data_IF_673314466515
#
_entry.id   IF_673314466515
#
_cell.length_a   1.000
_cell.length_b   1.000
_cell.length_c   1.000
_cell.angle_alpha   90.00
_cell.angle_beta   90.00
_cell.angle_gamma   90.00
#
_symmetry.space_group_name_H-M   'P 1'
#
loop_
_entity.id
_entity.type
_entity.pdbx_description
1 polymer ?
#
# COMPACT_ATOMS: atom_id res chain seq x y z
N UNK A 1 -15.71 52.24 -14.92
CA UNK A 1 -17.08 52.13 -14.83
C UNK A 1 -17.56 51.70 -16.33
N UNK A 2 -17.23 52.74 -17.08
CA UNK A 2 -17.51 53.03 -18.69
C UNK A 2 -16.24 52.01 -19.42
N UNK A 3 -15.44 52.05 -19.06
CA UNK A 3 -14.55 50.57 -19.71
C UNK A 3 -14.56 49.09 -19.64
N UNK A 4 -15.60 49.37 -18.19
CA UNK A 4 -16.23 47.89 -17.62
C UNK A 4 -17.42 47.57 -18.59
N UNK A 5 -18.51 48.46 -18.51
CA UNK A 5 -19.09 48.58 -19.46
C UNK A 5 -19.28 48.17 -21.00
N UNK A 6 -18.59 48.78 -21.31
CA UNK A 6 -17.87 48.53 -22.80
C UNK A 6 -17.25 47.07 -23.21
N UNK A 7 -16.51 46.96 -22.01
CA UNK A 7 -16.14 45.19 -22.43
C UNK A 7 -17.30 44.71 -21.58
N UNK A 8 -18.03 44.59 -21.45
CA UNK A 8 -19.02 43.52 -20.63
C UNK A 8 -18.75 42.91 -19.25
N UNK A 9 -18.04 43.79 -19.07
CA UNK A 9 -17.85 43.10 -17.64
C UNK A 9 -18.39 43.57 -16.41
N UNK A 10 -19.14 42.68 -15.60
CA UNK A 10 -19.49 43.23 -14.22
C UNK A 10 -18.85 43.36 -13.09
N UNK A 11 -18.88 44.62 -12.59
CA UNK A 11 -17.91 44.80 -11.53
C UNK A 11 -18.13 44.56 -10.16
N UNK A 12 -19.84 43.67 -10.17
CA UNK A 12 -19.90 43.10 -8.86
C UNK A 12 -19.34 41.91 -8.55
N UNK A 13 -18.45 41.19 -9.66
CA UNK A 13 -18.07 39.85 -9.85
C UNK A 13 -16.53 39.99 -9.54
N UNK A 14 -15.94 41.16 -9.58
CA UNK A 14 -14.23 41.34 -9.65
C UNK A 14 -14.22 42.06 -8.14
N UNK A 15 -12.99 41.59 -7.65
CA UNK A 15 -12.31 42.23 -6.69
C UNK A 15 -11.57 43.49 -7.07
N UNK A 16 -10.81 44.50 -6.46
CA UNK A 16 -9.84 45.57 -6.53
C UNK A 16 -8.94 45.25 -5.65
N UNK A 17 -7.65 45.53 -6.61
CA UNK A 17 -6.47 46.07 -5.92
C UNK A 17 -6.01 47.40 -5.31
N UNK A 18 -7.18 48.37 -5.47
CA UNK A 18 -6.90 50.03 -5.09
C UNK A 18 -6.99 49.94 -3.86
N UNK A 19 -7.39 51.46 -3.52
CA UNK A 19 -7.73 52.00 -2.25
C UNK A 19 -9.13 51.79 -1.64
N UNK A 20 -9.23 51.10 -0.50
CA UNK A 20 -10.68 50.78 -0.28
C UNK A 20 -11.23 49.23 -0.89
N UNK A 21 -10.63 48.71 -1.57
CA UNK A 21 -10.84 47.87 -2.47
C UNK A 21 -11.72 48.01 -4.17
N UNK A 22 -10.94 49.32 -4.62
CA UNK A 22 -11.57 49.96 -5.62
C UNK A 22 -10.56 49.06 -6.91
N UNK A 23 -11.81 48.78 -7.73
CA UNK A 23 -11.40 47.52 -8.98
C UNK A 23 -10.59 49.35 -9.83
N UNK A 24 -8.99 48.77 -9.85
CA UNK A 24 -9.01 49.56 -11.02
C UNK A 24 -8.45 49.26 -12.60
N UNK A 25 -7.86 50.05 -13.25
CA UNK A 25 -7.51 50.00 -15.06
C UNK A 25 -7.16 48.46 -14.91
N UNK A 26 -5.93 48.24 -14.00
CA UNK A 26 -4.80 47.16 -14.62
C UNK A 26 -5.81 46.12 -13.52
N UNK A 27 -6.44 45.92 -12.92
CA UNK A 27 -7.06 44.82 -13.09
C UNK A 27 -8.06 44.21 -13.68
N UNK A 28 -8.99 45.59 -14.48
CA UNK A 28 -9.71 45.25 -15.70
C UNK A 28 -9.19 44.46 -16.72
N UNK A 29 -7.64 45.23 -16.95
CA UNK A 29 -6.53 44.95 -18.02
C UNK A 29 -6.21 43.16 -17.87
N UNK A 30 -5.90 42.85 -16.14
CA UNK A 30 -5.80 41.37 -16.09
C UNK A 30 -7.10 40.46 -15.98
N UNK A 31 -7.80 40.78 -16.24
CA UNK A 31 -9.07 40.04 -15.98
C UNK A 31 -9.41 39.90 -18.07
N UNK A 32 -9.05 41.05 -18.45
CA UNK A 32 -9.31 40.89 -19.91
C UNK A 32 -7.91 39.91 -20.71
N UNK A 33 -6.88 40.06 -20.12
CA UNK A 33 -6.06 39.16 -20.38
C UNK A 33 -5.72 38.00 -20.60
N UNK A 34 -7.25 37.70 -19.52
CA UNK A 34 -7.04 35.88 -19.13
C UNK A 34 -5.76 35.65 -18.31
N UNK A 35 -5.34 36.15 -17.61
CA UNK A 35 -4.16 36.09 -16.79
C UNK A 35 -4.11 35.37 -14.98
N UNK A 36 -5.56 35.43 -15.19
CA UNK A 36 -6.30 34.56 -14.16
C UNK A 36 -5.79 35.08 -12.85
N UNK A 37 -5.79 36.28 -12.36
CA UNK A 37 -5.74 37.19 -11.05
C UNK A 37 -6.67 38.20 -11.08
N UNK A 38 -7.24 37.92 -9.96
CA UNK A 38 -8.18 39.66 -9.89
C UNK A 38 -7.67 39.48 -8.21
N UNK A 39 -7.29 40.92 -7.66
CA UNK A 39 -6.67 41.20 -6.29
C UNK A 39 -5.68 40.62 -6.25
N UNK A 40 -4.49 40.14 -7.06
CA UNK A 40 -3.53 39.21 -6.56
C UNK A 40 -3.74 37.94 -5.98
N UNK A 41 -5.21 37.40 -6.37
CA UNK A 41 -5.15 36.11 -6.25
C UNK A 41 -5.58 34.82 -7.52
N UNK A 42 -4.80 33.99 -7.68
CA UNK A 42 -5.36 33.18 -8.73
C UNK A 42 -6.37 32.51 -8.90
N UNK A 43 -7.40 33.06 -9.88
CA UNK A 43 -8.57 32.69 -10.19
C UNK A 43 -8.56 31.18 -10.74
N UNK A 44 -9.43 30.17 -9.73
CA UNK A 44 -9.35 29.21 -9.46
C UNK A 44 -9.73 28.41 -11.27
N UNK A 45 -9.46 28.09 -12.31
CA UNK A 45 -9.44 27.58 -13.37
C UNK A 45 -10.76 26.87 -13.62
N UNK A 46 -11.60 26.61 -14.15
CA UNK A 46 -13.29 26.29 -13.68
C UNK A 46 -12.73 25.19 -14.20
N UNK A 47 -12.79 23.72 -13.54
CA UNK A 47 -12.44 22.75 -13.87
C UNK A 47 -13.24 21.92 -15.21
N UNK A 48 -12.48 21.52 -16.25
CA UNK A 48 -13.26 20.54 -17.59
C UNK A 48 -13.96 19.74 -16.68
N UNK A 49 -15.64 19.82 -17.26
CA UNK A 49 -16.22 18.81 -16.85
C UNK A 49 -16.02 17.25 -17.56
N UNK A 50 -15.57 16.30 -16.86
CA UNK A 50 -15.55 15.17 -17.14
C UNK A 50 -16.62 14.36 -17.82
N UNK A 51 -16.80 13.39 -19.07
CA UNK A 51 -18.38 13.05 -19.23
C UNK A 51 -18.40 11.77 -19.41
N UNK A 52 -17.22 11.23 -20.16
CA UNK A 52 -16.35 10.46 -20.29
C UNK A 52 -16.35 8.59 -19.29
N UNK A 53 -16.89 7.91 -19.77
CA UNK A 53 -16.76 6.30 -19.19
C UNK A 53 -16.45 5.41 -19.52
N UNK A 54 -15.46 4.78 -18.90
CA UNK A 54 -14.51 3.22 -19.62
C UNK A 54 -14.89 2.22 -19.04
N UNK A 55 -15.86 1.12 -19.36
CA UNK A 55 -15.93 0.49 -18.83
C UNK A 55 -14.28 -0.50 -19.15
N UNK A 56 -14.40 -1.25 -18.05
CA UNK A 56 -13.08 -2.14 -17.78
C UNK A 56 -13.53 -3.57 -17.19
N UNK A 57 -13.63 -4.54 -18.32
CA UNK A 57 -14.05 -6.22 -17.72
C UNK A 57 -12.98 -6.21 -16.54
N UNK A 58 -13.28 -7.41 -15.50
CA UNK A 58 -13.02 -7.66 -14.27
C UNK A 58 -12.58 -9.13 -14.91
N UNK A 59 -11.32 -9.47 -15.11
CA UNK A 59 -11.13 -10.99 -15.44
C UNK A 59 -9.68 -11.36 -14.54
N UNK A 60 -9.30 -12.84 -14.58
CA UNK A 60 -8.23 -12.61 -14.31
C UNK A 60 -8.06 -13.09 -12.87
N UNK A 61 -6.88 -12.36 -12.31
CA UNK A 61 -6.61 -12.34 -10.96
C UNK A 61 -7.35 -11.33 -10.37
N UNK A 62 -7.61 -10.26 -11.08
CA UNK A 62 -8.17 -9.56 -10.14
C UNK A 62 -9.95 -9.96 -9.75
N UNK A 63 -10.29 -10.55 -11.01
CA UNK A 63 -11.71 -11.47 -10.24
C UNK A 63 -11.51 -12.55 -9.16
N UNK A 64 -10.61 -13.53 -9.01
CA UNK A 64 -9.62 -14.32 -8.35
C UNK A 64 -10.06 -13.65 -6.51
N UNK A 65 -9.25 -12.45 -6.94
CA UNK A 65 -9.23 -11.77 -5.59
C UNK A 65 -10.47 -10.66 -5.24
N UNK A 66 -11.04 -10.36 -6.27
CA UNK A 66 -12.65 -10.21 -5.63
C UNK A 66 -13.49 -11.31 -5.19
N UNK A 67 -13.08 -12.52 -5.67
CA UNK A 67 -14.13 -13.65 -4.95
C UNK A 67 -13.42 -14.30 -3.54
N UNK A 68 -12.06 -14.42 -3.42
CA UNK A 68 -11.48 -14.32 -2.38
C UNK A 68 -12.05 -13.53 -0.92
N UNK A 69 -11.83 -12.20 -1.49
CA UNK A 69 -11.66 -11.39 -0.49
C UNK A 69 -13.78 -11.03 0.16
N UNK A 70 -14.60 -11.71 -1.26
CA UNK A 70 -15.79 -11.64 -0.74
C UNK A 70 -16.34 -13.14 -0.05
N UNK A 71 -15.25 -13.72 -0.45
CA UNK A 71 -15.56 -15.39 0.74
C UNK A 71 -15.05 -14.92 2.44
N UNK A 72 -14.04 -14.36 2.00
CA UNK A 72 -13.66 -14.03 3.50
C UNK A 72 -14.22 -12.80 4.61
N UNK A 73 -14.89 -12.25 3.67
CA UNK A 73 -15.33 -11.06 4.42
C UNK A 73 -16.85 -11.81 4.74
N UNK A 74 -17.54 -12.52 4.11
CA UNK A 74 -19.03 -13.30 4.76
C UNK A 74 -18.62 -14.32 5.49
N UNK A 75 -17.32 -15.05 5.36
CA UNK A 75 -17.56 -16.26 6.22
C UNK A 75 -16.54 -15.72 7.76
N UNK A 76 -15.77 -15.02 7.70
CA UNK A 76 -15.35 -14.66 9.04
C UNK A 76 -15.01 -13.26 9.71
N UNK A 77 -15.69 -13.20 10.84
CA UNK A 77 -15.91 -11.99 11.34
C UNK A 77 -14.64 -11.49 11.65
N UNK A 78 -14.76 -10.33 11.31
CA UNK A 78 -13.06 -9.53 11.53
C UNK A 78 -13.36 -8.71 12.32
N UNK A 79 -11.85 -8.40 13.02
CA UNK A 79 -11.58 -7.49 14.09
C UNK A 79 -10.35 -6.80 13.52
N UNK A 80 -10.16 -5.65 14.47
CA UNK A 80 -8.69 -4.93 14.29
C UNK A 80 -8.15 -4.96 15.80
N UNK A 81 -6.74 -5.07 15.82
CA UNK A 81 -6.25 -4.69 17.22
C UNK A 81 -4.65 -3.78 16.98
N UNK A 82 -4.62 -2.82 17.32
CA UNK A 82 -3.69 -1.93 17.17
C UNK A 82 -2.84 -1.37 18.53
N UNK A 83 -1.49 -1.90 18.55
CA UNK A 83 -0.35 -1.68 19.65
C UNK A 83 0.70 -0.90 18.91
N UNK A 84 1.43 -0.33 20.10
CA UNK A 84 2.67 0.79 19.62
C UNK A 84 3.67 -0.02 20.70
N UNK A 85 4.61 -0.30 19.83
CA UNK A 85 5.46 -1.39 20.23
C UNK A 85 7.14 -0.18 19.89
N UNK A 86 7.78 0.15 20.69
CA UNK A 86 9.08 0.93 20.66
C UNK A 86 10.44 -0.38 20.22
N UNK A 87 10.80 0.18 19.39
CA UNK A 87 11.99 -0.91 18.28
C UNK A 87 12.70 0.30 17.99
N UNK A 88 13.15 0.76 19.14
CA UNK A 88 14.66 1.51 18.80
C UNK A 88 15.79 0.88 19.19
N UNK A 89 15.78 0.29 19.85
CA UNK A 89 16.96 -1.39 20.27
C UNK A 89 16.67 -2.43 19.15
N UNK A 90 15.65 -2.79 18.45
CA UNK A 90 15.72 -3.62 17.31
C UNK A 90 16.17 -3.00 16.21
N UNK A 91 16.45 -1.39 16.07
CA UNK A 91 16.72 -0.93 15.21
C UNK A 91 18.50 -0.70 15.26
N UNK A 92 19.09 -0.53 16.33
CA UNK A 92 20.32 -0.18 16.97
C UNK A 92 20.96 -1.25 16.35
N UNK A 93 19.79 -3.04 16.87
CA UNK A 93 20.59 -4.23 16.81
C UNK A 93 20.90 -4.70 14.90
N UNK A 94 19.92 -3.81 14.57
CA UNK A 94 19.96 -4.58 13.03
C UNK A 94 20.53 -3.65 12.20
N UNK A 95 20.73 -2.29 12.40
CA UNK A 95 22.26 -1.51 12.08
C UNK A 95 23.32 -2.44 12.30
N UNK A 96 23.90 -2.33 13.72
CA UNK A 96 25.21 -3.27 14.13
C UNK A 96 24.77 -4.52 13.31
N UNK A 97 24.56 -5.49 13.39
CA UNK A 97 24.34 -6.62 12.21
C UNK A 97 24.82 -6.15 10.81
N UNK A 98 24.10 -5.02 10.54
CA UNK A 98 24.52 -5.24 8.85
C UNK A 98 25.50 -4.07 8.54
N UNK A 99 26.07 -3.85 8.96
CA UNK A 99 27.71 -2.73 9.66
C UNK A 99 29.10 -3.96 9.06
N UNK A 100 28.17 -5.27 10.33
CA UNK A 100 29.16 -6.33 10.56
C UNK A 100 29.10 -7.29 9.46
N UNK A 101 28.22 -7.58 8.70
CA UNK A 101 27.91 -9.05 8.17
C UNK A 101 29.13 -8.68 6.51
N UNK A 102 29.03 -10.18 7.07
CA UNK A 102 30.50 -10.46 5.80
C UNK A 102 29.44 -10.19 4.08
N UNK A 103 30.40 -10.36 3.43
CA UNK A 103 30.08 -10.58 2.08
C UNK A 103 28.99 -11.38 1.63
N UNK A 104 28.78 -12.40 1.62
CA UNK A 104 27.97 -13.61 1.84
C UNK A 104 26.51 -13.25 2.06
N UNK A 105 26.51 -12.70 3.02
CA UNK A 105 25.44 -12.32 4.15
C UNK A 105 24.51 -10.87 3.62
N UNK A 106 23.09 -11.08 3.41
CA UNK A 106 22.29 -10.30 3.02
C UNK A 106 22.08 -9.14 3.60
N UNK A 107 21.63 -7.75 3.33
CA UNK A 107 20.73 -6.92 3.98
C UNK A 107 20.02 -6.57 4.79
N UNK A 108 20.04 -7.03 6.13
CA UNK A 108 18.62 -7.35 7.00
C UNK A 108 17.59 -6.27 6.99
N UNK A 109 16.35 -6.97 6.80
CA UNK A 109 15.33 -5.83 7.03
C UNK A 109 14.75 -6.08 8.28
N UNK A 110 13.24 -5.26 8.39
CA UNK A 110 12.71 -5.24 9.67
C UNK A 110 11.79 -7.15 9.53
N UNK A 111 11.62 -7.04 8.55
CA UNK A 111 10.66 -8.22 8.69
C UNK A 111 11.56 -9.34 8.65
N UNK A 112 12.78 -10.00 8.26
CA UNK A 112 13.62 -10.75 8.97
C UNK A 112 13.41 -11.12 10.68
N UNK A 113 13.46 -10.44 11.33
CA UNK A 113 13.55 -10.33 12.75
C UNK A 113 11.97 -10.81 13.07
N UNK A 114 11.17 -9.61 12.62
CA UNK A 114 9.73 -10.27 12.47
C UNK A 114 9.22 -11.69 12.70
N UNK A 115 9.90 -12.35 11.68
CA UNK A 115 9.68 -13.58 10.91
C UNK A 115 10.35 -14.24 12.06
N UNK A 116 11.60 -14.35 12.27
CA UNK A 116 11.99 -15.03 13.61
C UNK A 116 11.37 -14.96 15.17
N UNK A 117 10.84 -13.65 15.40
CA UNK A 117 10.10 -13.27 16.13
C UNK A 117 8.47 -14.41 16.49
N UNK A 118 7.90 -14.18 15.17
CA UNK A 118 7.13 -15.45 15.09
C UNK A 118 7.19 -16.97 14.97
N UNK A 119 8.27 -17.11 14.94
CA UNK A 119 8.71 -18.28 15.07
C UNK A 119 8.92 -18.93 16.27
N UNK A 120 9.30 -18.03 17.15
CA UNK A 120 9.05 -17.89 18.70
C UNK A 120 8.05 -18.01 19.22
N UNK A 121 6.98 -17.41 18.68
CA UNK A 121 5.88 -17.02 19.34
C UNK A 121 5.02 -18.33 18.93
N UNK A 122 5.15 -19.20 17.70
CA UNK A 122 4.32 -20.52 17.58
C UNK A 122 4.40 -21.48 18.21
N UNK A 123 6.53 -21.37 18.69
CA UNK A 123 6.88 -22.70 19.45
C UNK A 123 6.39 -22.35 20.93
N UNK A 124 6.62 -21.20 21.06
CA UNK A 124 6.41 -20.52 22.85
C UNK A 124 4.84 -20.77 23.45
N UNK A 125 3.98 -22.01 22.91
CA UNK A 125 2.62 -22.08 23.66
C UNK A 125 1.52 -21.37 23.10
N UNK A 126 1.58 -20.47 21.64
CA UNK A 126 1.09 -20.31 20.83
C UNK A 126 0.51 -21.09 19.12
N UNK A 127 0.88 -22.10 19.35
CA UNK A 127 0.40 -22.85 18.18
C UNK A 127 -1.21 -22.69 17.09
N UNK A 128 -1.86 -22.19 18.39
CA UNK A 128 -3.34 -22.12 17.76
C UNK A 128 -3.36 -20.80 16.41
N UNK A 129 -2.01 -20.30 16.88
CA UNK A 129 -1.87 -19.12 16.02
C UNK A 129 -2.16 -19.38 14.45
N UNK A 130 -0.77 -20.53 14.42
CA UNK A 130 -0.71 -21.36 13.02
C UNK A 130 -1.59 -22.39 12.26
N UNK A 131 -3.03 -22.21 12.23
CA UNK A 131 -3.56 -22.95 11.67
C UNK A 131 -4.66 -22.83 10.85
N UNK A 132 -4.73 -23.58 10.43
CA UNK A 132 -5.70 -23.33 9.48
C UNK A 132 -7.54 -23.65 9.80
N UNK A 133 -8.98 -23.51 9.83
CA UNK A 133 -9.86 -23.63 10.24
C UNK A 133 -10.97 -24.25 8.89
N UNK A 134 -11.43 -25.04 9.03
CA UNK A 134 -12.11 -25.89 7.75
C UNK A 134 -13.79 -25.69 8.55
N UNK A 135 -14.21 -24.72 7.80
CA UNK A 135 -15.80 -24.10 8.18
C UNK A 135 -16.69 -24.87 7.87
N UNK A 136 -16.59 -25.68 6.98
CA UNK A 136 -17.74 -26.93 6.63
C UNK A 136 -17.06 -28.33 7.10
N UNK A 137 -15.80 -28.29 7.61
CA UNK A 137 -15.96 -29.87 8.72
C UNK A 137 -15.55 -29.79 10.02
N UNK A 138 -15.74 -27.96 10.33
CA UNK A 138 -15.57 -27.06 12.05
C UNK A 138 -14.16 -28.14 12.04
N UNK A 139 -12.87 -28.58 11.84
CA UNK A 139 -11.84 -28.54 12.10
C UNK A 139 -10.72 -27.90 11.80
N UNK A 140 -9.91 -27.70 13.11
CA UNK A 140 -9.08 -26.38 13.21
C UNK A 140 -7.78 -27.67 13.05
N UNK A 141 -7.24 -27.26 11.62
CA UNK A 141 -5.72 -27.82 11.61
C UNK A 141 -4.78 -26.98 11.72
N UNK A 142 -3.98 -27.66 12.81
CA UNK A 142 -2.59 -27.21 13.62
C UNK A 142 -1.58 -27.62 12.30
N UNK A 143 -0.12 -26.15 12.39
CA UNK A 143 0.81 -26.52 11.39
C UNK A 143 2.03 -26.45 12.23
N UNK A 144 3.31 -27.35 11.92
CA UNK A 144 3.79 -27.49 12.86
C UNK A 144 5.46 -26.95 12.28
N UNK A 145 4.97 -26.59 10.54
CA UNK A 145 5.93 -26.06 9.60
C UNK A 145 5.12 -24.37 9.47
N UNK A 146 6.24 -23.84 10.00
CA UNK A 146 5.43 -21.77 9.71
C UNK A 146 6.47 -21.42 8.59
N UNK A 147 5.55 -21.26 7.98
CA UNK A 147 5.50 -20.76 5.91
C UNK A 147 5.06 -18.92 6.54
N UNK A 148 5.59 -18.09 6.36
CA UNK A 148 5.27 -16.95 5.79
C UNK A 148 5.12 -16.17 4.74
N UNK A 149 3.96 -15.83 4.41
CA UNK A 149 3.40 -15.09 3.10
C UNK A 149 3.68 -13.87 3.09
N UNK A 150 4.69 -12.77 2.21
CA UNK A 150 5.11 -11.83 2.10
C UNK A 150 4.25 -10.79 0.89
N UNK A 151 3.27 -9.90 1.28
CA UNK A 151 2.86 -9.21 0.50
C UNK A 151 3.64 -8.21 -0.61
N UNK A 152 3.86 -8.85 -1.45
CA UNK A 152 4.99 -7.64 -2.51
C UNK A 152 4.20 -7.21 -3.75
N UNK A 153 3.74 -6.10 -4.02
CA UNK A 153 2.86 -5.35 -4.90
C UNK A 153 3.69 -5.65 -6.22
N UNK A 154 3.77 -5.47 -7.27
CA UNK A 154 3.99 -5.93 -8.86
C UNK A 154 3.02 -5.15 -9.36
N UNK A 155 3.58 -4.80 -10.87
CA UNK A 155 2.40 -4.19 -11.88
C UNK A 155 1.40 -4.78 -12.59
N UNK A 156 1.27 -6.27 -11.98
CA UNK A 156 0.08 -6.92 -12.27
C UNK A 156 -1.12 -6.95 -11.27
N UNK A 157 -0.40 -6.30 -9.49
CA UNK A 157 -0.95 -6.92 -8.96
C UNK A 157 -0.54 -7.47 -7.73
N UNK A 158 -1.25 -7.75 -6.59
CA UNK A 158 -0.51 -7.62 -5.25
C UNK A 158 -0.12 -9.74 -5.46
N UNK A 159 0.93 -9.70 -5.03
CA UNK A 159 1.39 -11.40 -4.85
C UNK A 159 1.80 -11.61 -3.71
N UNK A 160 1.71 -12.70 -3.21
CA UNK A 160 1.97 -13.25 -1.69
C UNK A 160 3.25 -14.64 -2.02
N UNK A 161 4.21 -14.07 -2.25
CA UNK A 161 5.14 -15.08 -2.16
C UNK A 161 5.54 -15.80 -0.73
N UNK A 162 5.90 -17.16 -0.32
CA UNK A 162 5.53 -17.63 0.43
C UNK A 162 7.33 -17.78 1.03
N UNK A 163 7.94 -17.82 1.96
CA UNK A 163 9.09 -18.14 2.46
C UNK A 163 8.56 -18.94 3.70
N UNK A 164 9.09 -20.61 3.04
CA UNK A 164 8.68 -21.75 3.56
C UNK A 164 9.91 -22.03 4.82
N UNK A 165 9.08 -23.13 5.96
CA UNK A 165 9.78 -23.59 7.39
C UNK A 165 11.29 -22.14 8.04
N UNK A 166 10.26 -21.53 7.82
CA UNK A 166 11.45 -20.02 8.84
C UNK A 166 11.89 -21.09 9.90
N UNK A 167 11.20 -21.89 10.71
CA UNK A 167 11.48 -22.17 12.19
C UNK A 167 13.07 -23.34 11.69
N UNK A 168 13.28 -23.58 10.72
CA UNK A 168 14.81 -24.37 10.41
C UNK A 168 15.62 -22.91 9.57
N UNK A 169 15.25 -22.11 9.45
CA UNK A 169 16.25 -21.16 8.92
C UNK A 169 16.87 -20.32 10.38
N UNK A 170 17.72 -19.58 9.70
CA UNK A 170 18.32 -18.56 10.52
C UNK A 170 18.29 -17.34 10.18
N UNK A 171 18.58 -16.15 10.93
CA UNK A 171 18.30 -14.59 10.29
C UNK A 171 18.47 -14.37 9.21
N UNK A 172 19.70 -14.68 8.64
CA UNK A 172 20.38 -14.68 7.85
C UNK A 172 19.99 -14.97 6.05
N UNK A 173 19.71 -16.38 6.30
CA UNK A 173 19.20 -17.23 5.56
C UNK A 173 17.58 -16.74 5.37
N UNK A 174 16.85 -16.97 6.31
CA UNK A 174 15.20 -15.91 6.30
C UNK A 174 15.38 -14.27 5.41
N UNK A 175 16.18 -13.98 5.83
CA UNK A 175 16.75 -12.51 5.45
C UNK A 175 17.31 -12.68 3.43
N UNK A 176 17.92 -13.60 3.44
CA UNK A 176 18.36 -14.43 1.82
C UNK A 176 17.16 -14.42 1.11
N UNK A 177 16.23 -15.48 1.75
CA UNK A 177 15.16 -15.96 1.24
C UNK A 177 14.05 -14.84 1.05
N UNK A 178 13.64 -14.07 2.25
CA UNK A 178 12.66 -13.26 1.72
C UNK A 178 13.16 -12.37 0.40
N UNK A 179 14.41 -11.95 -0.08
CA UNK A 179 14.93 -10.97 -1.05
C UNK A 179 14.62 -12.07 -2.14
N UNK A 180 15.16 -13.21 -2.21
CA UNK A 180 14.52 -13.91 -3.37
C UNK A 180 13.36 -14.10 -3.34
N UNK A 181 12.59 -14.28 -2.86
CA UNK A 181 11.02 -14.85 -3.44
C UNK A 181 10.44 -13.35 -3.74
N UNK A 182 10.82 -12.16 -3.13
CA UNK A 182 9.77 -10.80 -3.39
C UNK A 182 10.41 -10.70 -4.47
N UNK A 183 11.54 -10.66 -4.97
CA UNK A 183 12.50 -9.99 -6.50
C UNK A 183 12.23 -11.47 -7.28
N UNK A 184 11.58 -12.44 -7.26
CA UNK A 184 11.25 -13.31 -8.11
C UNK A 184 9.14 -12.91 -8.40
N UNK A 185 8.62 -12.60 -7.61
CA UNK A 185 7.45 -11.85 -7.08
C UNK A 185 7.73 -10.65 -8.61
N UNK A 186 8.30 -9.79 -8.32
CA UNK A 186 8.72 -8.55 -9.14
C UNK A 186 8.80 -8.88 -10.84
N UNK A 187 9.22 -10.04 -11.20
CA UNK A 187 9.91 -10.37 -11.97
C UNK A 187 8.85 -11.12 -12.82
N UNK A 188 7.61 -11.76 -11.75
CA UNK A 188 6.36 -12.83 -12.53
C UNK A 188 7.08 -14.26 -12.72
N UNK A 189 8.01 -14.01 -11.98
CA UNK A 189 8.52 -15.74 -11.81
C UNK A 189 8.32 -16.62 -10.90
N UNK A 190 7.45 -15.99 -10.07
CA UNK A 190 6.74 -17.03 -8.60
C UNK A 190 6.05 -17.86 -9.73
N UNK A 191 6.78 -19.37 -8.94
CA UNK A 191 5.54 -20.45 -9.32
C UNK A 191 4.44 -20.67 -8.46
N UNK A 192 3.30 -21.50 -9.14
CA UNK A 192 2.66 -21.18 -8.00
C UNK A 192 2.11 -21.91 -6.39
N UNK A 193 3.65 -22.81 -6.61
CA UNK A 193 3.98 -23.49 -5.33
C UNK A 193 4.26 -22.30 -4.30
N UNK A 194 5.55 -21.28 -5.08
CA UNK A 194 6.29 -20.29 -3.86
C UNK A 194 4.88 -19.41 -3.62
N UNK A 195 3.53 -19.69 -4.13
CA UNK A 195 2.34 -18.90 -3.90
C UNK A 195 1.72 -19.82 -2.60
N UNK A 196 2.15 -20.44 -2.18
CA UNK A 196 0.89 -21.40 -1.26
C UNK A 196 1.30 -21.37 0.26
N UNK A 197 0.66 -20.93 1.06
CA UNK A 197 0.94 -20.86 2.32
C UNK A 197 0.96 -21.74 2.86
N UNK A 198 -0.44 -22.76 2.82
CA UNK A 198 -0.26 -24.01 2.95
C UNK A 198 -0.84 -25.12 1.53
N UNK A 199 -0.04 -25.93 1.77
CA UNK A 199 -0.67 -26.92 0.61
C UNK A 199 -2.07 -27.38 0.84
N UNK A 200 -2.95 -27.15 0.29
CA UNK A 200 -4.35 -27.78 -0.12
C UNK A 200 -4.29 -28.42 -0.41
N UNK A 201 -4.50 -29.83 -0.16
CA UNK A 201 -4.06 -31.28 -0.32
C UNK A 201 -5.64 -31.24 -1.25
N UNK A 202 -5.73 -31.32 -2.42
CA UNK A 202 -7.42 -31.06 -3.09
C UNK A 202 -7.68 -32.89 -3.23
#
# INVERSE_FOLDING_TARGET
>A
RRRAKLEGFDLSQGSGCGPAGRITHADLDSYLSGDGTVGGLPIPKAGVERSGVTEVPVIGLRRKIADQMTKSYTTIPHFSYFEEVDVTDLEALRQWMNSNRTEDQPKLTYLAFIMQALVKLFQGGHEGCNATYDDEKEVLTLHEAVNIGIATTTDRGLYVPVVKHVEGKTIWEAGAELIRVASAARAGCASGETMRVVETSA
#
